data_IF_551867696829
#
_entry.id   IF_551867696829
#
_cell.length_a   1.000
_cell.length_b   1.000
_cell.length_c   1.000
_cell.angle_alpha   90.00
_cell.angle_beta   90.00
_cell.angle_gamma   90.00
#
_symmetry.space_group_name_H-M   'P 1'
#
loop_
_entity.id
_entity.type
_entity.pdbx_description
1 polymer ?
#
# COMPACT_ATOMS: atom_id res chain seq x y z
N UNK A 1 3.18 19.29 4.34
CA UNK A 1 2.33 20.08 3.32
C UNK A 1 1.75 19.22 2.72
N UNK A 2 -0.20 19.67 2.79
CA UNK A 2 -1.41 19.64 2.24
C UNK A 2 -0.57 18.64 1.23
N UNK A 3 -2.02 17.82 0.33
CA UNK A 3 -1.31 17.06 -0.49
C UNK A 3 -3.20 18.35 -1.18
N UNK A 4 -2.23 18.29 -2.94
CA UNK A 4 -3.67 18.92 -3.58
C UNK A 4 -4.95 18.06 -3.61
N UNK A 5 -5.98 18.15 -3.24
CA UNK A 5 -6.88 17.92 -3.78
C UNK A 5 -7.13 17.26 -5.27
N UNK A 6 -7.74 15.99 -5.50
CA UNK A 6 -7.57 15.37 -6.68
C UNK A 6 -8.20 16.27 -8.20
N UNK A 7 -9.83 17.19 -7.41
CA UNK A 7 -10.22 18.30 -8.29
C UNK A 7 -9.14 19.31 -8.54
N UNK A 8 -8.03 19.71 -7.92
CA UNK A 8 -7.33 20.76 -8.20
C UNK A 8 -6.77 20.38 -8.84
N UNK A 9 -6.27 18.73 -9.04
CA UNK A 9 -4.99 18.35 -9.89
C UNK A 9 -5.52 18.52 -11.33
N UNK A 10 -7.02 17.97 -11.37
CA UNK A 10 -7.40 18.07 -12.80
C UNK A 10 -7.66 19.11 -13.50
N UNK A 11 -8.25 19.91 -12.57
CA UNK A 11 -8.28 21.94 -13.30
C UNK A 11 -7.33 21.98 -13.64
N UNK A 12 -6.36 22.08 -13.17
CA UNK A 12 -4.71 21.94 -13.70
C UNK A 12 -4.39 21.78 -14.99
N UNK A 13 -4.66 20.51 -14.69
CA UNK A 13 -3.99 19.66 -16.13
C UNK A 13 -4.97 20.04 -17.32
N UNK A 14 -6.32 20.02 -16.77
CA UNK A 14 -7.58 20.30 -18.00
C UNK A 14 -7.04 22.18 -18.51
N UNK A 15 -6.48 22.96 -17.94
CA UNK A 15 -6.46 24.39 -18.30
C UNK A 15 -4.96 24.23 -19.25
N UNK A 16 -3.80 23.29 -18.85
CA UNK A 16 -3.17 23.09 -19.36
C UNK A 16 -3.60 22.73 -20.89
N UNK A 17 -4.06 21.72 -21.16
CA UNK A 17 -4.69 20.82 -22.48
C UNK A 17 -5.65 21.48 -22.96
N UNK A 18 -6.34 22.57 -22.63
CA UNK A 18 -6.94 23.95 -23.54
C UNK A 18 -6.16 24.58 -24.17
N UNK A 19 -4.76 25.02 -23.47
CA UNK A 19 -4.05 25.70 -23.93
C UNK A 19 -4.30 27.19 -23.21
N UNK A 20 -4.83 27.27 -22.41
CA UNK A 20 -5.40 28.55 -21.39
C UNK A 20 -4.29 29.54 -21.01
N UNK A 21 -2.55 29.27 -21.26
CA UNK A 21 -1.53 29.87 -20.73
C UNK A 21 -0.58 28.88 -20.65
N UNK A 22 0.73 29.84 -20.24
CA UNK A 22 1.78 28.96 -20.46
C UNK A 22 1.78 28.09 -19.18
N UNK A 23 2.91 27.35 -18.73
CA UNK A 23 2.95 26.46 -17.43
C UNK A 23 2.72 27.58 -16.16
N UNK A 24 3.72 28.53 -16.68
CA UNK A 24 3.53 29.48 -15.60
C UNK A 24 2.32 30.60 -14.83
N UNK A 25 1.77 30.92 -16.57
CA UNK A 25 0.35 31.93 -16.00
C UNK A 25 -0.68 30.52 -15.33
N UNK A 26 -0.67 28.94 -16.01
CA UNK A 26 -1.15 28.15 -14.75
C UNK A 26 -0.77 27.75 -13.57
N UNK A 27 0.27 27.99 -13.08
CA UNK A 27 0.95 28.11 -11.29
C UNK A 27 0.10 29.41 -10.80
N UNK A 28 0.59 30.28 -11.47
CA UNK A 28 -0.17 31.57 -10.98
C UNK A 28 -1.71 31.97 -10.65
N UNK A 29 -2.21 31.09 -11.60
CA UNK A 29 -3.76 31.21 -12.03
C UNK A 29 -4.68 30.42 -10.67
N UNK A 30 -3.61 29.06 -10.33
CA UNK A 30 -3.94 27.74 -9.31
C UNK A 30 -3.94 27.92 -7.91
N UNK A 31 -2.68 29.43 -7.77
CA UNK A 31 -1.82 29.50 -6.46
C UNK A 31 -1.42 28.16 -6.33
N UNK A 32 -0.41 27.02 -7.06
CA UNK A 32 0.62 26.49 -6.86
C UNK A 32 2.14 26.87 -7.58
N UNK A 33 3.15 25.86 -7.04
CA UNK A 33 4.18 26.52 -7.71
C UNK A 33 4.17 25.86 -9.35
N UNK A 34 4.92 26.63 -9.94
CA UNK A 34 5.44 26.03 -11.47
C UNK A 34 6.11 24.45 -11.50
N UNK A 35 7.17 24.34 -10.34
CA UNK A 35 7.42 22.61 -9.79
C UNK A 35 6.21 22.02 -9.82
N UNK A 36 5.19 21.99 -9.22
CA UNK A 36 3.61 21.07 -9.02
C UNK A 36 3.15 20.65 -10.56
N UNK A 37 3.14 21.91 -11.15
CA UNK A 37 2.32 21.83 -12.42
C UNK A 37 3.18 20.92 -13.06
N UNK A 38 4.70 20.87 -13.54
CA UNK A 38 5.78 20.08 -14.20
C UNK A 38 5.54 18.93 -13.64
N UNK A 39 5.39 18.60 -12.41
CA UNK A 39 5.02 16.95 -11.78
C UNK A 39 4.14 16.94 -12.04
N UNK A 40 2.78 17.43 -12.16
CA UNK A 40 1.77 16.61 -12.72
C UNK A 40 1.49 16.02 -14.19
N UNK A 41 2.07 16.91 -15.35
CA UNK A 41 2.10 17.00 -16.51
C UNK A 41 3.23 15.52 -16.49
N UNK A 42 3.77 15.71 -15.90
CA UNK A 42 5.11 14.72 -15.88
C UNK A 42 4.62 13.03 -15.31
N UNK A 43 3.49 13.05 -14.26
CA UNK A 43 2.87 12.08 -13.67
C UNK A 43 2.16 11.22 -14.91
N UNK A 44 1.40 12.42 -15.19
CA UNK A 44 0.75 11.96 -16.64
C UNK A 44 1.53 11.27 -17.84
N UNK A 45 2.13 11.80 -18.10
CA UNK A 45 2.78 11.16 -19.08
C UNK A 45 3.64 9.70 -18.97
N UNK A 46 4.05 9.92 -17.71
CA UNK A 46 4.59 8.47 -17.12
C UNK A 46 3.74 6.92 -17.09
N UNK A 47 2.53 7.64 -16.01
CA UNK A 47 1.54 6.92 -15.45
C UNK A 47 0.18 6.68 -16.19
N UNK A 48 -0.56 7.66 -16.92
CA UNK A 48 -1.34 8.23 -17.61
C UNK A 48 -2.89 8.51 -16.46
N UNK A 49 -1.99 8.96 -14.98
CA UNK A 49 -3.19 9.36 -14.23
C UNK A 49 -2.47 10.15 -13.62
N UNK A 50 -3.27 11.07 -12.66
CA UNK A 50 -2.70 12.60 -11.59
C UNK A 50 -3.02 12.50 -10.37
N UNK A 51 -3.93 10.96 -9.95
CA UNK A 51 -4.17 11.27 -8.80
C UNK A 51 -2.95 11.28 -7.22
N UNK A 52 -3.66 11.63 -6.52
CA UNK A 52 -2.38 11.34 -5.47
C UNK A 52 -1.99 9.73 -5.21
N UNK A 53 -0.13 10.50 -5.32
CA UNK A 53 0.52 8.88 -5.53
C UNK A 53 0.52 8.45 -3.81
N UNK A 54 0.27 9.57 -3.01
CA UNK A 54 0.48 8.89 -1.39
C UNK A 54 0.09 8.09 -0.90
N UNK A 55 -0.79 6.59 -1.42
CA UNK A 55 -0.94 5.80 -1.21
C UNK A 55 -0.07 4.56 -1.33
N UNK A 56 1.79 4.92 -2.50
CA UNK A 56 2.45 4.27 -2.74
C UNK A 56 3.60 4.80 -1.59
N UNK A 57 3.53 5.79 -1.06
CA UNK A 57 4.26 6.07 -0.30
C UNK A 57 4.64 5.81 1.17
N UNK A 58 5.70 5.20 2.10
CA UNK A 58 5.60 4.91 3.27
C UNK A 58 6.35 3.33 3.43
N UNK A 59 6.48 2.99 4.51
CA UNK A 59 7.69 1.76 4.59
C UNK A 59 6.57 0.84 3.88
N UNK A 60 7.54 -0.04 3.33
CA UNK A 60 7.47 -1.68 2.44
C UNK A 60 7.05 -2.79 3.31
N UNK A 61 5.79 -3.46 3.10
CA UNK A 61 5.47 -4.43 3.85
C UNK A 61 6.87 -5.33 4.58
N UNK A 62 6.77 -5.58 5.36
CA UNK A 62 7.61 -6.71 6.30
C UNK A 62 7.32 -7.77 5.27
N UNK A 63 5.92 -8.16 5.45
CA UNK A 63 5.56 -9.76 5.43
C UNK A 63 4.58 -9.04 4.00
N UNK A 64 5.98 -9.66 2.97
CA UNK A 64 5.40 -9.71 1.40
C UNK A 64 4.30 -10.71 0.74
N UNK A 65 4.11 -10.50 -0.24
CA UNK A 65 3.10 -11.93 -1.05
C UNK A 65 3.94 -13.16 -1.64
N UNK A 66 5.14 -13.32 -1.20
CA UNK A 66 6.13 -14.29 -1.21
C UNK A 66 5.77 -14.83 0.54
N UNK A 67 6.07 -14.09 1.22
CA UNK A 67 5.70 -15.02 2.89
C UNK A 67 3.97 -15.28 3.02
N UNK A 68 3.40 -14.36 2.30
CA UNK A 68 2.30 -14.69 2.36
C UNK A 68 1.52 -16.06 2.11
N UNK A 69 2.16 -16.53 0.43
CA UNK A 69 2.59 -17.62 0.26
C UNK A 69 3.06 -18.72 1.08
N UNK A 70 3.73 -18.59 1.52
CA UNK A 70 5.08 -19.86 2.70
C UNK A 70 3.72 -19.86 3.35
N UNK A 71 3.43 -18.65 4.40
CA UNK A 71 2.25 -18.56 6.12
C UNK A 71 1.04 -19.66 5.03
N UNK A 72 0.67 -19.36 3.68
CA UNK A 72 -0.22 -20.40 3.49
C UNK A 72 0.01 -21.78 3.63
N UNK A 73 0.83 -21.74 2.99
CA UNK A 73 1.81 -23.24 2.54
C UNK A 73 2.14 -24.34 4.20
N UNK A 74 2.49 -23.29 5.10
CA UNK A 74 3.22 -23.93 6.32
C UNK A 74 1.84 -24.46 7.01
N UNK A 75 0.50 -23.37 7.36
CA UNK A 75 -0.63 -23.23 7.73
C UNK A 75 -1.35 -24.96 7.24
N UNK A 76 -1.02 -24.93 6.43
CA UNK A 76 -1.59 -26.28 5.69
C UNK A 76 -1.11 -27.66 5.54
N UNK A 77 0.39 -27.56 5.75
CA UNK A 77 1.27 -28.74 6.22
C UNK A 77 1.20 -29.08 7.52
N UNK A 78 1.21 -27.89 8.46
CA UNK A 78 1.35 -28.55 9.43
C UNK A 78 0.44 -27.27 10.41
N UNK A 79 -1.11 -27.13 10.41
CA UNK A 79 -1.77 -26.59 11.04
C UNK A 79 -1.92 -26.23 12.92
N UNK A 80 -0.97 -26.81 13.42
CA UNK A 80 -0.72 -26.71 14.89
C UNK A 80 0.49 -26.15 15.04
N UNK A 81 1.15 -25.55 13.94
CA UNK A 81 2.55 -24.41 14.21
C UNK A 81 2.15 -23.03 15.06
N UNK A 82 2.87 -22.68 15.97
CA UNK A 82 2.72 -21.78 16.75
C UNK A 82 2.79 -20.07 16.40
N UNK A 83 2.45 -19.49 16.50
CA UNK A 83 2.91 -18.15 15.37
C UNK A 83 4.06 -17.70 15.74
N UNK A 84 5.39 -18.16 16.52
CA UNK A 84 6.49 -17.96 16.79
C UNK A 84 7.16 -18.89 15.65
N UNK A 85 6.94 -20.35 15.68
CA UNK A 85 7.21 -20.83 14.70
C UNK A 85 6.76 -21.16 13.16
N UNK A 86 6.01 -20.56 13.00
CA UNK A 86 5.25 -19.83 11.73
C UNK A 86 6.13 -18.61 11.48
N UNK A 87 6.60 -17.83 12.35
CA UNK A 87 6.98 -16.45 12.19
C UNK A 87 8.76 -17.30 11.63
N UNK A 88 8.98 -17.65 12.66
CA UNK A 88 10.50 -18.25 12.64
C UNK A 88 10.51 -18.95 10.74
N UNK A 89 9.74 -20.10 10.82
CA UNK A 89 9.95 -20.79 9.18
C UNK A 89 9.81 -20.26 8.26
N UNK A 90 8.97 -18.79 8.74
CA UNK A 90 8.67 -18.16 7.47
C UNK A 90 10.28 -16.74 7.39
N UNK A 91 10.46 -17.14 8.00
CA UNK A 91 12.20 -16.40 8.28
C UNK A 91 11.97 -14.66 8.50
N UNK A 92 11.14 -14.21 8.95
CA UNK A 92 10.35 -13.08 9.60
C UNK A 92 10.58 -12.74 10.80
N UNK A 93 11.10 -11.50 10.92
CA UNK A 93 11.42 -10.66 12.40
C UNK A 93 10.63 -9.85 13.11
N UNK A 94 9.75 -10.41 12.35
CA UNK A 94 8.76 -9.30 13.13
C UNK A 94 7.67 -9.93 14.10
N UNK A 95 7.20 -9.43 15.27
CA UNK A 95 6.37 -9.61 16.44
C UNK A 95 5.37 -10.94 15.77
N UNK A 96 5.11 -11.64 16.60
CA UNK A 96 4.16 -12.84 16.64
C UNK A 96 2.75 -12.33 16.14
N UNK A 97 2.18 -10.82 16.87
CA UNK A 97 1.13 -10.47 16.63
C UNK A 97 1.36 -9.54 15.32
N UNK A 98 2.43 -9.70 14.40
CA UNK A 98 2.35 -9.18 12.76
C UNK A 98 1.83 -10.62 12.10
N UNK A 99 2.57 -11.82 12.49
CA UNK A 99 1.63 -12.80 12.19
C UNK A 99 0.46 -13.80 12.15
N UNK A 100 -0.53 -12.98 13.83
CA UNK A 100 -1.86 -13.19 13.35
C UNK A 100 -2.14 -12.20 12.63
N UNK A 101 -2.39 -10.86 12.18
CA UNK A 101 -2.75 -9.93 11.58
C UNK A 101 -2.94 -10.99 10.10
N UNK A 102 -1.22 -11.30 9.18
CA UNK A 102 -1.24 -11.74 9.01
C UNK A 102 -2.30 -12.53 8.21
N UNK A 103 -2.51 -13.57 9.42
CA UNK A 103 -2.85 -14.60 8.99
C UNK A 103 -4.67 -14.57 8.90
N UNK A 104 -5.62 -13.73 9.61
CA UNK A 104 -6.38 -13.31 9.41
C UNK A 104 -6.74 -12.14 8.21
N UNK A 105 -5.75 -11.37 7.63
CA UNK A 105 -6.42 -11.22 6.42
C UNK A 105 -5.97 -11.79 5.10
N UNK A 106 -5.42 -13.26 5.33
CA UNK A 106 -5.45 -14.09 4.47
C UNK A 106 -6.41 -15.39 5.13
N UNK A 107 -7.13 -14.76 5.85
CA UNK A 107 -8.63 -15.45 5.56
C UNK A 107 -8.35 -17.10 6.23
N UNK A 108 -6.90 -17.65 6.91
CA UNK A 108 -6.40 -18.45 7.42
C UNK A 108 -6.77 -18.81 8.89
N UNK A 109 -7.94 -18.98 9.98
CA UNK A 109 -7.81 -19.01 10.80
C UNK A 109 -7.06 -20.35 11.16
N UNK A 110 -5.97 -20.15 12.31
CA UNK A 110 -5.82 -21.38 13.27
C UNK A 110 -6.00 -21.95 14.14
N UNK A 111 -6.69 -23.17 13.65
CA UNK A 111 -7.44 -23.93 14.41
C UNK A 111 -7.00 -24.09 16.00
N UNK A 112 -7.93 -23.65 16.80
CA UNK A 112 -8.13 -23.99 18.42
C UNK A 112 -9.19 -24.45 18.26
N UNK A 113 -8.96 -25.93 18.52
CA UNK A 113 -9.96 -27.07 19.20
C UNK A 113 -9.36 -27.37 20.53
N UNK A 114 -10.13 -27.06 21.71
CA UNK A 114 -9.82 -27.17 22.87
C UNK A 114 -9.26 -28.70 23.58
N UNK A 115 -8.38 -28.73 23.93
CA UNK A 115 -8.19 -29.74 25.02
C UNK A 115 -8.91 -30.79 25.06
N UNK A 116 -8.86 -32.09 24.95
CA UNK A 116 -9.78 -33.36 25.46
C UNK A 116 -9.42 -33.31 26.85
N UNK A 117 -10.67 -33.62 27.79
CA UNK A 117 -9.83 -33.96 29.54
C UNK A 117 -9.32 -35.22 28.71
N UNK A 118 -8.25 -35.52 30.01
CA UNK A 118 -7.70 -36.86 30.04
C UNK A 118 -8.62 -37.64 31.11
N UNK A 119 -8.72 -39.25 30.31
CA UNK A 119 -9.20 -40.12 31.19
C UNK A 119 -8.14 -40.54 31.88
#
# INVERSE_FOLDING_TARGET
MATLSNDLRERIVAAYDRGDGTRQQIAERYDVSLGMVKKLLQQRRLTGDISSRHRFSGRRPTITVKHEQLLRRLVREHPDMTLVELRNAAGLSCTPQAIHYALERLGLPLKKRRSVPRN
#
